data_IF_424171736987
#
_entry.id   IF_424171736987
#
_cell.length_a   1.000
_cell.length_b   1.000
_cell.length_c   1.000
_cell.angle_alpha   90.00
_cell.angle_beta   90.00
_cell.angle_gamma   90.00
#
_symmetry.space_group_name_H-M   'P 1'
#
loop_
_entity.id
_entity.type
_entity.pdbx_description
1 polymer ?
#
# COMPACT_ATOMS: atom_id res chain seq x y z
N UNK A 1 5.92 -2.72 3.37
CA UNK A 1 5.11 -2.51 2.22
C UNK A 1 5.60 -1.34 1.29
N UNK A 2 5.98 -1.61 0.01
CA UNK A 2 6.56 -0.43 -0.97
C UNK A 2 5.40 0.60 -1.31
N UNK A 3 5.42 1.56 -1.10
CA UNK A 3 4.33 2.13 -1.60
C UNK A 3 4.65 3.61 -2.76
N UNK A 4 4.03 3.83 -3.48
CA UNK A 4 4.82 4.90 -4.37
C UNK A 4 3.07 6.38 -4.00
N UNK A 5 3.90 7.13 -3.08
CA UNK A 5 3.04 8.60 -3.33
C UNK A 5 3.00 9.45 -3.76
N UNK A 6 2.32 10.45 -4.44
CA UNK A 6 2.28 11.38 -5.10
C UNK A 6 0.75 12.64 -5.17
N UNK A 7 1.44 13.83 -5.36
CA UNK A 7 0.26 14.78 -5.27
C UNK A 7 -0.49 14.82 -4.02
N UNK A 8 -0.31 15.06 -2.71
CA UNK A 8 -0.74 15.29 -1.65
C UNK A 8 -1.66 16.28 -2.08
N UNK A 9 -2.98 16.15 -1.61
CA UNK A 9 -4.02 17.29 -2.12
C UNK A 9 -4.93 17.62 -0.62
N UNK A 10 -5.33 18.58 -0.09
CA UNK A 10 -6.27 19.10 0.62
C UNK A 10 -6.27 20.52 0.57
N UNK A 11 -7.75 21.11 0.53
CA UNK A 11 -7.84 22.19 0.25
C UNK A 11 -7.22 23.46 1.40
N UNK A 12 -6.42 24.44 0.27
CA UNK A 12 -5.47 24.91 0.52
C UNK A 12 -4.25 25.15 0.93
N UNK A 13 -3.61 23.86 1.21
CA UNK A 13 -2.42 22.93 1.71
C UNK A 13 -2.28 21.55 1.13
N UNK A 14 -1.00 21.11 0.93
CA UNK A 14 -0.24 20.02 0.57
C UNK A 14 -0.34 19.44 1.95
N UNK A 15 -0.79 18.00 2.34
CA UNK A 15 -0.47 17.22 3.44
C UNK A 15 0.58 16.33 3.15
N UNK A 16 1.69 16.05 4.07
CA UNK A 16 2.15 14.82 4.60
C UNK A 16 1.86 13.47 3.69
N UNK A 17 2.25 12.90 2.77
CA UNK A 17 2.30 11.30 2.27
C UNK A 17 2.07 10.36 3.38
N UNK A 18 3.29 10.48 3.74
CA UNK A 18 3.45 10.27 5.38
C UNK A 18 3.71 10.85 6.48
N UNK A 19 2.47 10.60 7.34
CA UNK A 19 2.55 11.43 8.95
C UNK A 19 2.15 10.61 9.75
N UNK A 20 4.04 10.38 10.88
CA UNK A 20 3.53 9.83 12.18
C UNK A 20 2.94 10.89 13.24
N UNK A 21 1.15 10.45 13.20
CA UNK A 21 0.82 11.55 14.17
C UNK A 21 -0.11 10.44 15.21
N UNK A 22 -0.23 11.41 16.45
CA UNK A 22 -0.93 11.52 17.58
C UNK A 22 -0.29 11.26 19.01
N UNK A 23 -1.13 10.52 19.93
CA UNK A 23 -0.32 10.77 21.31
C UNK A 23 0.86 9.76 21.22
N UNK A 24 1.99 9.61 21.20
CA UNK A 24 2.94 8.75 21.26
C UNK A 24 3.28 8.05 20.26
N UNK A 25 2.60 7.83 18.85
CA UNK A 25 3.53 6.68 18.20
C UNK A 25 4.90 6.69 17.82
N UNK A 26 5.22 5.69 18.26
CA UNK A 26 6.40 5.25 18.61
C UNK A 26 6.80 3.57 18.01
N UNK A 27 8.23 3.81 17.69
CA UNK A 27 8.83 2.27 17.33
C UNK A 27 7.83 1.76 15.76
N UNK A 28 7.54 3.08 15.14
CA UNK A 28 7.13 2.36 13.69
C UNK A 28 8.58 2.28 12.76
N UNK A 29 8.23 1.18 11.57
CA UNK A 29 9.05 1.41 10.73
C UNK A 29 8.64 1.74 8.99
N UNK A 30 8.74 2.78 8.96
CA UNK A 30 8.72 3.35 7.29
C UNK A 30 9.84 3.06 6.26
N UNK A 31 9.75 2.43 5.58
CA UNK A 31 10.69 1.68 4.58
C UNK A 31 10.84 1.35 3.11
N UNK A 32 11.43 1.77 2.68
CA UNK A 32 11.36 1.52 0.54
C UNK A 32 10.73 2.18 0.34
N UNK A 33 9.70 3.00 0.59
CA UNK A 33 8.33 3.86 0.58
C UNK A 33 9.16 5.24 -0.73
N UNK A 34 8.60 5.36 -1.28
CA UNK A 34 8.75 6.79 -2.64
C UNK A 34 7.47 7.64 -2.51
N UNK A 35 7.78 8.97 -1.94
CA UNK A 35 6.60 10.04 -1.61
C UNK A 35 7.60 11.12 -1.91
N UNK A 36 6.63 12.22 -1.59
CA UNK A 36 6.59 13.52 -1.39
C UNK A 36 7.41 14.03 -0.28
N UNK A 37 6.43 13.95 0.59
CA UNK A 37 6.49 14.63 2.17
C UNK A 37 6.40 14.04 3.04
N UNK A 38 7.40 13.91 3.95
CA UNK A 38 7.40 13.36 5.45
C UNK A 38 7.02 14.03 6.51
N UNK A 39 6.36 13.61 7.74
CA UNK A 39 6.00 14.30 9.05
C UNK A 39 6.35 13.40 10.36
N UNK A 40 6.77 14.03 11.04
CA UNK A 40 7.12 13.30 12.74
C UNK A 40 6.68 14.47 13.83
N UNK A 41 5.08 14.47 13.63
CA UNK A 41 4.32 15.08 14.48
C UNK A 41 4.27 16.57 13.47
N UNK A 42 3.29 17.04 13.48
CA UNK A 42 2.58 18.59 13.44
C UNK A 42 1.29 19.13 14.15
N UNK A 43 0.96 18.11 14.66
CA UNK A 43 0.01 18.30 15.43
C UNK A 43 -0.48 17.36 16.57
N UNK A 44 -1.20 17.43 17.53
CA UNK A 44 -1.92 16.36 18.00
C UNK A 44 -0.53 15.65 18.93
N UNK A 45 0.03 16.79 19.59
CA UNK A 45 1.51 15.80 20.63
C UNK A 45 2.87 15.43 19.79
N UNK A 46 3.78 15.32 20.71
CA UNK A 46 4.57 14.36 20.07
C UNK A 46 4.50 12.98 19.59
N UNK A 47 5.69 12.63 18.87
CA UNK A 47 6.04 11.39 18.48
C UNK A 47 7.16 10.76 18.97
N UNK A 48 7.17 9.34 19.01
CA UNK A 48 8.89 8.83 19.77
C UNK A 48 8.70 7.98 21.11
N UNK A 49 9.49 7.76 21.38
CA UNK A 49 10.88 7.32 20.51
C UNK A 49 11.32 6.19 19.53
N UNK A 50 12.34 6.14 18.61
CA UNK A 50 12.27 4.87 17.73
C UNK A 50 12.02 4.65 16.59
N UNK A 51 10.99 5.59 15.88
CA UNK A 51 10.41 5.64 14.64
C UNK A 51 11.54 5.87 13.75
N UNK A 52 11.87 4.81 12.56
CA UNK A 52 12.81 4.47 11.94
C UNK A 52 12.13 5.12 10.02
N UNK A 53 13.32 5.46 9.68
CA UNK A 53 12.49 5.75 8.71
C UNK A 53 14.28 5.09 7.61
N UNK A 54 13.91 3.87 7.07
CA UNK A 54 15.03 3.46 6.42
C UNK A 54 14.79 3.69 4.99
N UNK A 55 15.63 4.12 3.89
CA UNK A 55 15.63 3.73 2.41
C UNK A 55 14.73 4.35 1.89
N UNK A 56 14.13 5.03 2.44
CA UNK A 56 12.98 6.00 1.59
C UNK A 56 13.69 6.78 0.53
N UNK A 57 12.91 7.04 -0.92
CA UNK A 57 12.91 8.20 -1.58
C UNK A 57 11.83 9.31 -1.37
N UNK A 58 12.56 10.43 -0.82
CA UNK A 58 11.67 11.43 -0.58
C UNK A 58 11.64 12.62 -1.78
N UNK A 59 10.68 12.88 -2.55
CA UNK A 59 10.87 13.29 -4.16
C UNK A 59 10.44 15.05 -3.87
N UNK A 60 9.85 15.83 -2.75
CA UNK A 60 9.43 17.15 -2.37
C UNK A 60 9.26 17.24 -1.01
N UNK A 61 9.59 18.81 -0.79
CA UNK A 61 9.99 19.09 0.83
C UNK A 61 10.43 18.32 1.91
N UNK A 62 10.76 17.12 1.95
CA UNK A 62 11.79 16.44 2.65
C UNK A 62 10.48 15.94 3.61
N UNK A 63 11.74 15.67 4.51
CA UNK A 63 11.13 15.21 6.50
C UNK A 63 11.10 16.20 7.27
N UNK A 64 10.08 16.94 7.95
CA UNK A 64 9.50 17.87 9.09
C UNK A 64 9.56 16.76 10.22
N UNK A 65 9.70 17.13 11.57
CA UNK A 65 10.02 17.08 12.59
C UNK A 65 9.75 17.73 13.39
N UNK A 66 8.67 18.15 13.99
CA UNK A 66 8.38 18.78 15.03
C UNK A 66 7.81 18.39 16.46
N UNK A 67 7.71 19.31 17.47
CA UNK A 67 7.09 18.77 18.96
C UNK A 67 7.47 17.65 19.87
N UNK A 68 8.91 18.00 20.31
CA UNK A 68 9.72 17.64 21.25
C UNK A 68 9.48 15.80 20.64
N UNK A 69 9.07 15.34 19.16
CA UNK A 69 9.48 13.78 18.82
C UNK A 69 10.97 13.86 19.03
N UNK A 70 11.39 13.56 19.98
CA UNK A 70 12.65 13.04 20.30
C UNK A 70 12.96 11.52 19.59
N UNK A 71 14.53 11.10 19.42
CA UNK A 71 14.70 9.97 19.28
C UNK A 71 14.19 9.47 18.31
N UNK A 72 14.09 10.13 17.14
CA UNK A 72 13.53 9.67 15.51
C UNK A 72 15.00 8.80 14.91
N UNK A 73 15.21 7.61 13.93
CA UNK A 73 15.85 7.65 13.32
C UNK A 73 15.84 7.60 11.87
N UNK A 74 16.58 7.86 10.84
CA UNK A 74 16.65 8.53 9.69
C UNK A 74 18.20 7.76 8.95
N UNK A 75 18.03 6.74 8.80
CA UNK A 75 18.83 5.89 8.22
C UNK A 75 19.06 5.22 6.43
N UNK A 76 19.89 5.82 5.76
CA UNK A 76 20.00 5.56 4.58
C UNK A 76 18.89 6.07 3.29
N UNK A 77 18.26 7.32 3.67
CA UNK A 77 17.21 7.46 2.62
C UNK A 77 17.88 8.03 1.54
N UNK A 78 17.23 8.67 1.08
CA UNK A 78 18.10 9.61 -0.57
C UNK A 78 16.28 10.58 -0.63
N UNK A 79 17.13 11.56 -0.46
CA UNK A 79 16.44 13.06 -0.51
C UNK A 79 16.41 13.87 -1.66
N UNK A 80 17.61 13.74 -2.40
CA UNK A 80 17.80 14.45 -3.52
C UNK A 80 18.37 15.84 -3.44
N UNK A 81 18.29 17.02 -4.10
CA UNK A 81 18.65 17.97 -3.65
C UNK A 81 17.73 19.03 -2.79
N UNK A 82 18.13 20.08 -2.69
CA UNK A 82 17.51 21.10 -1.84
C UNK A 82 15.70 21.70 -2.41
N UNK A 83 14.62 21.90 -1.83
CA UNK A 83 14.26 22.06 -0.41
C UNK A 83 14.20 20.62 0.46
N UNK A 84 14.37 19.33 -0.63
CA UNK A 84 14.75 17.59 0.17
C UNK A 84 15.41 17.68 1.64
N UNK A 85 15.27 17.85 2.64
CA UNK A 85 16.24 17.40 3.60
C UNK A 85 15.34 16.99 4.72
N UNK A 86 16.15 16.42 6.15
CA UNK A 86 15.16 16.13 7.24
C UNK A 86 15.85 17.29 8.31
N UNK A 87 14.19 17.86 8.68
CA UNK A 87 14.64 19.21 9.53
C UNK A 87 14.21 18.49 10.77
N UNK A 88 14.84 18.71 11.35
CA UNK A 88 14.08 18.14 13.18
C UNK A 88 14.45 20.14 13.78
N UNK A 89 13.18 19.96 14.19
CA UNK A 89 12.82 21.71 14.90
C UNK A 89 13.27 21.72 15.81
N UNK A 90 13.83 23.11 16.33
CA UNK A 90 14.96 23.20 17.79
C UNK A 90 14.30 22.75 18.65
N UNK A 91 13.15 22.31 18.71
CA UNK A 91 12.71 21.03 19.97
C UNK A 91 13.01 20.18 20.20
N UNK A 92 13.39 19.04 18.80
CA UNK A 92 13.37 18.20 18.58
C UNK A 92 14.95 17.88 19.27
N UNK A 93 15.03 16.55 19.72
CA UNK A 93 16.70 16.13 20.49
C UNK A 93 16.76 14.88 20.49
N UNK A 94 17.94 14.35 19.70
CA UNK A 94 18.57 12.86 19.87
C UNK A 94 17.88 12.28 18.63
N UNK A 95 18.04 12.98 17.36
CA UNK A 95 17.82 12.38 15.89
C UNK A 95 19.01 11.77 15.66
N UNK A 96 18.87 10.47 15.52
CA UNK A 96 19.51 9.81 14.72
C UNK A 96 19.73 9.88 12.95
N UNK A 97 20.49 10.90 12.29
CA UNK A 97 20.69 10.56 10.83
C UNK A 97 21.86 10.33 10.69
N UNK A 98 22.10 9.23 9.78
CA UNK A 98 23.07 7.47 9.47
C UNK A 98 22.95 7.73 7.99
N UNK A 99 24.15 8.51 7.29
CA UNK A 99 23.82 7.68 5.14
C UNK A 99 22.61 8.31 4.84
N UNK A 100 22.18 9.40 5.41
CA UNK A 100 21.22 9.76 4.48
C UNK A 100 21.92 10.44 3.19
N UNK A 101 21.45 10.82 2.01
CA UNK A 101 21.58 11.07 1.22
C UNK A 101 20.48 12.90 0.81
N UNK A 102 21.57 14.00 1.00
CA UNK A 102 20.77 15.30 1.06
C UNK A 102 21.80 16.35 0.59
N UNK A 103 21.46 17.18 -0.16
CA UNK A 103 22.02 17.84 -0.89
C UNK A 103 23.33 17.78 -1.35
N UNK A 104 22.92 16.41 -2.98
CA UNK A 104 24.33 15.97 -3.01
C UNK A 104 24.92 14.90 -2.38
N UNK A 105 25.44 15.24 -1.08
CA UNK A 105 26.32 14.12 -0.18
C UNK A 105 25.43 13.04 0.85
N UNK A 106 26.17 12.11 0.88
CA UNK A 106 25.90 11.08 1.55
C UNK A 106 26.89 12.13 3.20
N UNK A 107 25.25 11.74 4.39
CA UNK A 107 25.75 12.49 5.55
C UNK A 107 26.09 10.99 6.77
N UNK A 108 27.14 11.11 6.89
CA UNK A 108 27.13 9.99 8.22
C UNK A 108 27.06 10.21 9.48
N UNK A 109 26.82 9.58 10.81
CA UNK A 109 26.79 10.02 12.12
C UNK A 109 28.36 9.67 12.48
N UNK A 110 29.62 10.64 13.11
CA UNK A 110 30.62 10.55 13.00
C UNK A 110 30.85 9.36 13.92
N UNK A 111 29.72 9.23 14.90
CA UNK A 111 29.81 8.70 16.14
C UNK A 111 29.77 6.88 16.10
N UNK A 112 29.05 6.59 14.65
CA UNK A 112 29.15 5.11 14.12
C UNK A 112 29.87 5.06 12.96
N UNK A 113 30.60 3.93 13.45
CA UNK A 113 31.69 3.54 12.49
C UNK A 113 31.51 2.72 11.20
N UNK A 114 30.20 1.84 11.52
CA UNK A 114 29.46 1.08 10.28
C UNK A 114 28.74 1.97 9.26
N UNK A 115 28.93 1.95 8.10
CA UNK A 115 28.06 2.74 6.88
C UNK A 115 27.01 1.59 6.33
N UNK A 116 27.10 0.41 6.56
CA UNK A 116 26.63 -0.46 6.18
C UNK A 116 25.28 -0.10 5.88
N UNK A 117 24.38 -0.07 5.17
CA UNK A 117 22.43 -0.07 5.57
C UNK A 117 21.89 -1.10 5.47
N UNK A 118 20.92 -1.41 6.56
CA UNK A 118 20.44 -2.81 5.79
C UNK A 118 19.08 -2.51 4.93
N UNK A 119 19.53 -3.76 4.21
CA UNK A 119 18.49 -3.63 3.16
C UNK A 119 16.99 -3.69 3.34
N UNK A 120 16.56 -4.31 4.75
CA UNK A 120 15.25 -3.92 5.35
C UNK A 120 15.32 -4.18 7.00
N UNK A 121 14.95 -3.56 7.60
CA UNK A 121 14.50 -3.98 9.31
C UNK A 121 13.56 -4.90 9.28
N UNK A 122 12.72 -5.66 8.35
CA UNK A 122 11.60 -6.41 8.18
C UNK A 122 11.12 -7.52 7.48
N UNK A 123 12.21 -7.37 6.28
CA UNK A 123 12.28 -8.24 5.40
C UNK A 123 13.50 -9.18 5.34
N UNK A 124 13.84 -10.66 5.21
CA UNK A 124 15.02 -11.16 5.23
C UNK A 124 15.61 -11.39 4.27
N UNK A 125 14.68 -11.11 2.72
CA UNK A 125 15.05 -11.28 1.29
C UNK A 125 13.71 -10.37 0.44
N UNK A 126 13.95 -10.36 -0.54
CA UNK A 126 13.75 -9.75 -1.70
C UNK A 126 12.14 -10.02 -1.91
N UNK A 127 10.97 -9.11 -1.41
CA UNK A 127 9.58 -9.65 -1.48
C UNK A 127 9.14 -9.90 -2.43
N UNK A 128 8.06 -10.95 -2.45
CA UNK A 128 7.61 -11.54 -3.55
C UNK A 128 6.66 -10.78 -5.01
N UNK A 129 6.29 -9.38 -4.10
CA UNK A 129 5.60 -8.67 -5.22
C UNK A 129 6.84 -7.39 -5.78
N UNK A 130 7.99 -7.59 -5.87
CA UNK A 130 9.26 -7.01 -6.56
C UNK A 130 9.19 -8.14 -7.76
N UNK A 131 8.73 -9.06 -7.89
CA UNK A 131 8.80 -9.56 -9.12
C UNK A 131 9.66 -9.82 -10.88
N UNK A 132 11.34 -9.65 -9.77
CA UNK A 132 12.45 -10.06 -9.97
C UNK A 132 13.24 -8.09 -10.24
N UNK A 133 12.30 -7.27 -10.27
CA UNK A 133 12.94 -5.94 -9.73
C UNK A 133 14.15 -6.05 -8.95
N UNK A 134 15.18 -5.19 -9.10
CA UNK A 134 15.95 -4.57 -8.54
C UNK A 134 15.79 -4.50 -6.67
N UNK A 135 16.41 -4.98 -5.52
CA UNK A 135 15.84 -5.00 -4.19
C UNK A 135 17.31 -5.15 -3.08
N UNK A 136 17.57 -4.36 -2.51
CA UNK A 136 16.40 -2.77 -2.28
C UNK A 136 16.66 -2.29 -3.52
N UNK A 137 15.60 -1.03 -3.74
CA UNK A 137 15.25 -0.50 -5.32
C UNK A 137 15.17 1.13 -4.89
N UNK A 138 15.96 1.21 -3.27
CA UNK A 138 15.82 3.34 -2.96
C UNK A 138 16.81 2.52 -1.85
N UNK A 139 17.39 4.22 -1.28
CA UNK A 139 18.51 4.51 -0.68
C UNK A 139 19.60 4.62 -1.32
N UNK A 140 20.55 5.75 -0.18
CA UNK A 140 21.57 6.30 -0.20
C UNK A 140 22.62 5.60 -1.02
N UNK A 141 23.04 4.16 -0.63
CA UNK A 141 23.61 3.55 -1.36
C UNK A 141 23.28 3.15 -2.90
N UNK A 142 22.39 3.55 -3.45
CA UNK A 142 22.19 3.14 -4.73
C UNK A 142 23.04 3.07 -5.71
N UNK A 143 24.25 3.92 -6.11
CA UNK A 143 24.99 4.36 -6.10
C UNK A 143 24.90 4.80 -7.47
N UNK A 144 25.30 4.49 -8.76
CA UNK A 144 24.55 4.54 -10.14
C UNK A 144 23.03 4.67 -10.39
N UNK A 145 21.61 4.11 -9.41
CA UNK A 145 20.80 4.01 -9.29
C UNK A 145 20.07 5.51 -8.58
N UNK A 146 20.71 6.01 -7.60
CA UNK A 146 20.60 7.01 -7.09
C UNK A 146 19.99 7.66 -7.37
N UNK A 147 18.67 8.82 -7.10
CA UNK A 147 17.63 9.12 -7.27
C UNK A 147 17.08 8.44 -8.60
N UNK A 148 17.03 7.38 -8.96
CA UNK A 148 16.35 6.65 -9.87
C UNK A 148 14.78 6.30 -9.08
N UNK A 149 15.21 5.90 -7.98
CA UNK A 149 13.79 5.36 -6.91
C UNK A 149 12.64 4.47 -7.35
N UNK A 150 12.89 3.39 -8.89
CA UNK A 150 12.63 2.76 -8.91
C UNK A 150 12.03 1.62 -8.84
N UNK A 151 10.53 1.48 -7.83
CA UNK A 151 9.90 0.53 -6.84
C UNK A 151 9.10 -0.07 -8.00
N UNK A 152 8.69 -1.64 -7.91
CA UNK A 152 7.48 -1.77 -8.37
C UNK A 152 6.11 -1.20 -8.59
N UNK A 153 5.72 -0.41 -7.27
CA UNK A 153 4.62 0.37 -7.28
C UNK A 153 4.27 1.45 -8.40
N UNK A 154 5.66 2.34 -8.57
CA UNK A 154 5.87 3.41 -9.35
C UNK A 154 6.20 3.10 -10.67
N UNK A 155 6.75 1.96 -10.67
CA UNK A 155 6.67 1.16 -12.43
C UNK A 155 5.12 0.75 -13.08
N UNK A 156 4.54 0.01 -12.26
CA UNK A 156 3.14 -0.15 -12.47
C UNK A 156 2.19 1.49 -12.60
N UNK A 157 2.57 2.64 -12.03
CA UNK A 157 2.20 3.66 -12.00
C UNK A 157 2.24 4.79 -13.23
N UNK A 158 3.53 4.14 -13.88
CA UNK A 158 4.11 4.93 -14.93
C UNK A 158 3.81 4.26 -15.97
N UNK A 159 3.74 3.22 -15.93
CA UNK A 159 3.59 2.03 -17.22
C UNK A 159 1.93 2.16 -17.61
N UNK A 160 1.09 2.08 -16.87
CA UNK A 160 -0.34 2.67 -17.10
C UNK A 160 -0.95 0.75 -16.25
N UNK A 161 0.35 -0.07 -15.71
CA UNK A 161 -0.26 -1.47 -15.24
C UNK A 161 -0.08 -1.65 -14.31
N UNK A 162 -0.86 -0.40 -13.00
CA UNK A 162 -1.38 -0.54 -12.05
C UNK A 162 -2.43 -1.74 -12.50
N UNK A 163 -2.88 -2.94 -11.86
CA UNK A 163 -4.05 -3.77 -11.57
C UNK A 163 -5.22 -3.14 -10.95
N UNK A 164 -6.41 -2.20 -10.95
CA UNK A 164 -7.19 -1.85 -10.13
C UNK A 164 -8.49 -2.77 -10.06
N UNK A 165 -7.96 -2.79 -8.29
CA UNK A 165 -8.93 -3.61 -8.04
C UNK A 165 -10.73 -3.49 -8.53
N UNK A 166 -11.41 -4.39 -8.14
CA UNK A 166 -12.80 -4.12 -8.83
C UNK A 166 -13.32 -3.39 -7.63
N UNK A 167 -13.93 -2.77 -8.25
CA UNK A 167 -14.96 -1.12 -7.49
C UNK A 167 -16.30 -1.26 -7.18
N UNK A 168 -17.37 -1.45 -6.64
CA UNK A 168 -18.09 -0.96 -5.99
C UNK A 168 -18.85 -2.20 -6.42
N UNK A 169 -18.59 -3.49 -6.10
CA UNK A 169 -19.49 -5.46 -6.07
C UNK A 169 -20.24 -5.05 -5.20
N UNK A 170 -21.43 -5.49 -5.93
CA UNK A 170 -22.82 -6.04 -5.15
C UNK A 170 -23.71 -7.20 -5.53
N UNK A 171 -24.12 -7.51 -4.45
CA UNK A 171 -24.95 -9.19 -4.91
C UNK A 171 -26.56 -8.52 -4.53
N UNK A 172 -26.90 -9.30 -5.27
CA UNK A 172 -28.26 -8.90 -4.98
C UNK A 172 -29.03 -10.61 -5.47
N UNK A 173 -30.17 -10.60 -4.65
CA UNK A 173 -30.40 -12.00 -4.79
C UNK A 173 -31.82 -12.00 -6.00
N UNK A 174 -31.51 -12.99 -7.01
CA UNK A 174 -32.64 -13.01 -7.81
C UNK A 174 -32.87 -14.68 -7.78
N UNK A 175 -34.39 -14.61 -6.96
CA UNK A 175 -34.50 -16.42 -7.08
C UNK A 175 -33.87 -17.36 -6.18
N UNK A 176 -32.97 -18.31 -6.92
CA UNK A 176 -32.02 -19.33 -6.51
C UNK A 176 -30.44 -18.66 -7.23
N UNK A 177 -30.62 -17.42 -7.36
CA UNK A 177 -29.12 -16.71 -7.96
C UNK A 177 -28.65 -16.04 -7.22
N UNK A 178 -27.47 -15.35 -7.86
CA UNK A 178 -27.13 -14.09 -6.55
C UNK A 178 -26.35 -13.87 -7.79
N UNK A 179 -27.23 -12.10 -8.32
CA UNK A 179 -26.71 -11.68 -9.51
C UNK A 179 -25.51 -10.64 -8.85
N UNK A 180 -24.30 -10.72 -9.13
CA UNK A 180 -23.38 -9.46 -8.84
C UNK A 180 -22.76 -9.01 -10.39
N UNK A 181 -22.59 -7.36 -9.76
CA UNK A 181 -22.29 -6.43 -10.64
C UNK A 181 -21.08 -5.29 -10.01
N UNK A 182 -20.43 -5.00 -10.77
CA UNK A 182 -19.23 -4.24 -10.53
C UNK A 182 -18.83 -3.66 -11.19
N UNK A 183 -17.96 -2.54 -11.33
CA UNK A 183 -17.71 -1.23 -12.86
C UNK A 183 -16.05 -2.44 -13.43
N UNK A 184 -15.83 -2.31 -13.96
CA UNK A 184 -15.13 -2.69 -15.34
C UNK A 184 -14.10 -1.60 -15.14
N UNK A 185 -12.43 -2.39 -15.34
CA UNK A 185 -11.45 -1.37 -14.80
C UNK A 185 -10.29 -1.54 -15.68
N UNK A 186 -9.99 -0.11 -16.42
CA UNK A 186 -8.79 -0.77 -17.59
C UNK A 186 -7.61 -1.17 -16.49
N UNK A 187 -7.16 -2.04 -17.61
CA UNK A 187 -5.97 -3.32 -17.43
C UNK A 187 -6.25 -4.30 -17.21
N UNK A 188 -7.48 -4.71 -16.59
CA UNK A 188 -8.04 -6.48 -16.69
C UNK A 188 -8.51 -6.65 -18.53
N UNK A 189 -8.07 -8.05 -18.33
CA UNK A 189 -8.77 -8.46 -19.58
C UNK A 189 -9.45 -9.54 -19.18
N UNK A 190 -9.76 -10.12 -17.96
CA UNK A 190 -10.75 -11.17 -17.30
C UNK A 190 -10.96 -10.73 -15.70
N UNK A 191 -12.07 -11.25 -15.08
CA UNK A 191 -12.11 -11.65 -14.03
C UNK A 191 -12.22 -13.00 -13.42
N UNK A 192 -11.64 -13.08 -11.91
CA UNK A 192 -12.30 -14.49 -11.59
C UNK A 192 -13.62 -14.02 -11.01
N UNK A 193 -14.39 -14.92 -10.06
CA UNK A 193 -15.27 -14.87 -9.28
C UNK A 193 -15.25 -15.85 -8.51
N UNK A 194 -15.47 -15.10 -6.75
CA UNK A 194 -14.76 -16.51 -5.55
C UNK A 194 -15.68 -15.98 -4.54
N UNK A 195 -16.39 -16.74 -4.31
CA UNK A 195 -17.16 -16.92 -3.04
C UNK A 195 -16.53 -17.76 -1.72
N UNK A 196 -17.43 -17.41 -0.42
CA UNK A 196 -16.65 -18.35 0.86
C UNK A 196 -18.20 -17.93 1.37
N UNK A 197 -18.30 -18.94 2.72
CA UNK A 197 -19.18 -18.40 3.89
C UNK A 197 -18.77 -17.27 5.02
N UNK A 198 -17.22 -17.39 5.24
CA UNK A 198 -16.85 -16.48 5.66
C UNK A 198 -16.71 -15.01 5.15
N UNK A 199 -16.97 -13.73 6.36
CA UNK A 199 -16.34 -12.54 5.17
C UNK A 199 -15.80 -12.18 5.31
N UNK A 200 -14.53 -12.61 5.85
CA UNK A 200 -13.15 -12.09 5.49
C UNK A 200 -12.01 -13.70 4.92
N UNK A 201 -11.94 -13.87 3.66
CA UNK A 201 -11.72 -14.36 2.94
C UNK A 201 -10.72 -14.12 1.60
N UNK A 202 -9.55 -14.69 1.69
CA UNK A 202 -8.24 -14.16 0.51
C UNK A 202 -8.31 -15.23 -0.64
N UNK A 203 -8.99 -14.47 -1.88
CA UNK A 203 -8.81 -15.37 -3.11
C UNK A 203 -7.14 -15.57 -3.15
N UNK A 204 -6.51 -14.97 -2.79
CA UNK A 204 -4.94 -15.56 -3.39
C UNK A 204 -4.64 -16.98 -2.21
N UNK A 205 -5.57 -16.96 -1.35
CA UNK A 205 -4.81 -17.93 0.08
C UNK A 205 -6.22 -18.83 0.39
N UNK A 206 -7.00 -19.43 -0.87
CA UNK A 206 -8.26 -19.85 -0.14
C UNK A 206 -8.48 -20.87 0.32
N UNK A 207 -9.38 -20.59 1.99
CA UNK A 207 -9.65 -21.29 2.58
C UNK A 207 -10.52 -22.36 2.50
N UNK A 208 -10.98 -23.28 3.31
CA UNK A 208 -11.70 -24.51 2.58
C UNK A 208 -12.85 -24.31 2.33
N UNK A 209 -13.73 -23.36 2.92
CA UNK A 209 -14.99 -22.76 2.14
C UNK A 209 -14.57 -21.95 0.98
N UNK A 210 -13.87 -21.75 0.36
CA UNK A 210 -13.69 -20.73 -0.28
C UNK A 210 -13.71 -21.04 -2.02
N UNK A 211 -14.50 -21.09 -2.72
CA UNK A 211 -14.78 -21.32 -4.11
C UNK A 211 -14.75 -20.47 -5.23
N UNK A 212 -14.13 -21.03 -6.16
CA UNK A 212 -13.89 -20.08 -7.25
C UNK A 212 -15.01 -20.71 -8.31
N UNK A 213 -16.18 -19.52 -8.51
CA UNK A 213 -17.11 -19.71 -9.44
C UNK A 213 -16.95 -19.56 -11.08
N UNK A 214 -16.18 -18.73 -11.03
CA UNK A 214 -15.72 -18.36 -12.50
C UNK A 214 -14.49 -17.85 -12.56
N UNK A 215 -13.62 -18.24 -13.30
CA UNK A 215 -12.41 -17.61 -13.68
C UNK A 215 -11.85 -17.30 -14.96
N UNK A 216 -13.02 -16.92 -15.78
CA UNK A 216 -13.19 -16.26 -16.94
C UNK A 216 -14.21 -15.03 -17.42
N UNK A 217 -14.45 -14.57 -16.58
CA UNK A 217 -15.38 -13.75 -16.88
C UNK A 217 -14.81 -12.41 -17.75
N UNK A 218 -15.59 -12.27 -19.02
CA UNK A 218 -14.78 -11.37 -19.66
C UNK A 218 -15.50 -9.96 -19.49
N UNK A 219 -14.71 -9.11 -19.51
CA UNK A 219 -15.10 -7.22 -19.37
C UNK A 219 -15.85 -6.59 -20.93
N UNK A 220 -17.22 -5.92 -20.75
CA UNK A 220 -17.42 -5.50 -21.26
C UNK A 220 -16.60 -3.81 -21.84
N UNK A 221 -16.96 -2.96 -22.83
CA UNK A 221 -16.14 -2.09 -23.03
C UNK A 221 -16.01 -1.28 -21.49
N UNK A 222 -14.32 -0.28 -21.52
CA UNK A 222 -14.14 0.63 -20.65
C UNK A 222 -15.37 1.54 -20.26
N UNK A 223 -15.47 0.94 -18.53
CA UNK A 223 -16.29 1.70 -17.77
C UNK A 223 -17.48 1.42 -17.64
N UNK A 224 -18.10 0.57 -18.58
CA UNK A 224 -18.91 -0.16 -18.08
C UNK A 224 -19.56 -0.98 -16.80
N UNK A 225 -20.66 -1.26 -16.82
CA UNK A 225 -20.64 -2.26 -15.58
C UNK A 225 -20.92 -3.71 -15.93
N UNK A 226 -19.81 -4.50 -15.35
CA UNK A 226 -19.80 -6.12 -15.14
C UNK A 226 -20.97 -6.78 -14.84
N UNK A 227 -21.71 -7.82 -15.09
CA UNK A 227 -22.19 -7.94 -14.64
C UNK A 227 -22.07 -10.08 -14.91
N UNK A 228 -22.42 -10.56 -13.88
CA UNK A 228 -22.55 -12.24 -13.29
C UNK A 228 -23.37 -12.85 -12.43
N UNK A 229 -24.03 -13.97 -12.47
CA UNK A 229 -24.96 -14.32 -11.97
C UNK A 229 -24.37 -15.95 -11.35
N UNK A 230 -24.65 -16.05 -10.15
CA UNK A 230 -24.67 -17.15 -9.48
C UNK A 230 -25.26 -18.26 -9.53
N UNK A 231 -25.71 -18.95 -9.93
CA UNK A 231 -26.53 -19.92 -10.15
C UNK A 231 -26.07 -21.44 -9.02
N UNK A 232 -25.01 -21.15 -8.08
CA UNK A 232 -24.50 -22.11 -7.33
C UNK A 232 -24.29 -22.02 -6.11
N UNK A 233 -25.03 -20.69 -5.41
CA UNK A 233 -25.04 -20.42 -4.52
C UNK A 233 -25.68 -21.03 -3.44
N UNK A 234 -25.93 -21.95 -2.23
CA UNK A 234 -26.67 -22.61 -1.52
C UNK A 234 -27.39 -21.45 -0.95
N UNK A 235 -29.05 -22.26 -0.84
CA UNK A 235 -30.06 -21.03 -0.48
C UNK A 235 -30.33 -20.97 0.66
N UNK A 236 -29.61 -21.64 1.99
CA UNK A 236 -29.57 -21.45 2.98
C UNK A 236 -28.71 -21.14 4.13
N UNK A 237 -27.59 -20.50 2.84
CA UNK A 237 -25.95 -20.08 3.60
C UNK A 237 -26.43 -18.38 3.13
N UNK A 238 -25.73 -17.50 4.27
CA UNK A 238 -25.08 -16.60 4.13
C UNK A 238 -23.81 -16.64 3.25
N UNK A 239 -23.67 -15.79 2.19
CA UNK A 239 -22.03 -15.99 1.80
C UNK A 239 -21.72 -14.72 1.05
N UNK A 240 -20.30 -14.64 0.73
CA UNK A 240 -19.65 -13.62 0.78
C UNK A 240 -18.64 -13.74 -0.67
N UNK A 241 -18.55 -12.89 -1.36
CA UNK A 241 -18.03 -12.62 -2.78
C UNK A 241 -16.80 -11.77 -2.58
N UNK A 242 -15.81 -12.26 -3.44
CA UNK A 242 -15.12 -11.07 -3.96
C UNK A 242 -14.49 -11.48 -5.33
N UNK A 243 -14.21 -10.21 -6.22
CA UNK A 243 -14.03 -10.33 -7.64
C UNK A 243 -12.55 -10.33 -7.81
N UNK A 244 -11.30 -10.55 -8.60
CA UNK A 244 -9.98 -10.22 -8.65
C UNK A 244 -10.44 -9.68 -10.56
N UNK A 245 -9.81 -9.04 -11.14
CA UNK A 245 -9.29 -8.55 -12.33
C UNK A 245 -7.69 -9.85 -12.88
N UNK A 246 -7.85 -9.95 -14.00
CA UNK A 246 -6.59 -10.34 -14.26
C UNK A 246 -6.06 -9.52 -15.28
N UNK A 247 -5.20 -9.25 -15.33
CA UNK A 247 -4.55 -8.40 -16.73
C UNK A 247 -4.00 -9.49 -17.97
N UNK A 248 -3.50 -8.89 -18.99
CA UNK A 248 -2.88 -9.49 -20.71
C UNK A 248 -2.09 -10.66 -19.82
N UNK A 249 -1.06 -10.33 -18.78
CA UNK A 249 0.03 -11.03 -18.68
C UNK A 249 -0.52 -12.31 -17.55
N UNK A 250 -1.53 -12.49 -16.96
CA UNK A 250 -2.31 -13.29 -16.19
C UNK A 250 -1.44 -12.97 -15.05
N UNK A 251 -1.33 -11.38 -14.12
CA UNK A 251 -1.31 -11.20 -13.01
C UNK A 251 -2.43 -10.84 -12.41
N UNK A 252 -2.92 -11.40 -11.01
CA UNK A 252 -3.81 -11.34 -10.65
C UNK A 252 -4.35 -9.38 -9.85
N UNK A 253 -5.22 -8.58 -9.95
CA UNK A 253 -5.55 -7.86 -8.82
C UNK A 253 -5.56 -7.54 -7.73
N UNK A 254 -5.69 -6.91 -6.73
CA UNK A 254 -5.86 -7.25 -5.22
C UNK A 254 -7.60 -7.41 -5.42
N UNK A 255 -7.93 -7.97 -4.22
CA UNK A 255 -9.77 -8.25 -4.41
C UNK A 255 -10.46 -7.26 -4.16
N UNK A 256 -11.77 -7.18 -4.80
CA UNK A 256 -12.69 -6.61 -4.42
C UNK A 256 -13.21 -6.29 -3.00
N UNK A 257 -13.16 -5.69 -2.14
CA UNK A 257 -14.25 -5.56 -1.07
C UNK A 257 -15.25 -6.27 -1.24
N UNK A 258 -15.76 -7.24 0.05
CA UNK A 258 -16.54 -8.31 -0.06
C UNK A 258 -18.07 -7.38 0.00
N UNK A 259 -18.39 -8.12 -0.75
CA UNK A 259 -20.09 -8.21 -0.90
C UNK A 259 -20.65 -9.66 -0.31
N UNK A 260 -22.09 -9.44 0.20
CA UNK A 260 -22.73 -10.34 0.81
C UNK A 260 -24.35 -10.24 0.99
N UNK A 261 -24.63 -11.64 0.60
CA UNK A 261 -25.92 -12.19 0.85
C UNK A 261 -26.70 -12.54 2.28
N UNK A 262 -26.94 -11.48 2.93
CA UNK A 262 -27.33 -12.08 4.59
C UNK A 262 -29.02 -12.62 4.36
N UNK A 263 -28.95 -13.89 4.42
CA UNK A 263 -30.27 -14.55 4.98
C UNK A 263 -31.01 -14.67 6.67
N UNK A 264 -31.94 -14.00 6.25
CA UNK A 264 -32.46 -14.06 7.68
C UNK A 264 -33.71 -14.96 7.55
N UNK A 265 -33.54 -16.06 8.20
CA UNK A 265 -34.59 -16.78 8.18
C UNK A 265 -35.27 -16.15 9.63
N UNK A 266 -36.63 -15.94 9.28
CA UNK A 266 -37.12 -15.68 10.81
C UNK A 266 -38.11 -16.85 10.50
N UNK A 267 -37.77 -17.38 12.20
CA UNK A 267 -38.38 -18.35 12.85
C UNK A 267 -39.84 -17.77 13.40
N UNK A 268 -40.67 -18.71 13.54
CA UNK A 268 -42.00 -17.64 13.90
C UNK A 268 -41.46 -17.73 15.37
N UNK A 269 -42.08 -17.72 16.46
CA UNK A 269 -41.40 -17.38 17.70
C UNK A 269 -42.97 -18.59 18.28
N UNK A 270 -42.50 -19.63 19.00
CA UNK A 270 -43.02 -20.41 20.02
C UNK A 270 -44.05 -19.73 21.02
#
# INVERSE_FOLDING_TARGET
SYNYSREPYADGWTPADVSLHGHWASYNLVEGNVFQEGAASDAWGPTGPGNTFLRNCVQAEGVQLYDYSHRQNFVGNELGNYPNTIRPDATVQDTLLHGNYEEGAITWDPTIPNHTIPDSYYLDGVPRFFEGADWPATGSDMGAQLGVCMIPARSRWESGDYIPQPFNLKAEANGSAIDLSWIHRYGNVKYEVWRDIAPYFAPATPGPDSVLVADNVLPPAIGDAMSFSDTTAPADQTVYYKVRGIDGSGVPSAPSRSAGRFVFVLQPGE
#
